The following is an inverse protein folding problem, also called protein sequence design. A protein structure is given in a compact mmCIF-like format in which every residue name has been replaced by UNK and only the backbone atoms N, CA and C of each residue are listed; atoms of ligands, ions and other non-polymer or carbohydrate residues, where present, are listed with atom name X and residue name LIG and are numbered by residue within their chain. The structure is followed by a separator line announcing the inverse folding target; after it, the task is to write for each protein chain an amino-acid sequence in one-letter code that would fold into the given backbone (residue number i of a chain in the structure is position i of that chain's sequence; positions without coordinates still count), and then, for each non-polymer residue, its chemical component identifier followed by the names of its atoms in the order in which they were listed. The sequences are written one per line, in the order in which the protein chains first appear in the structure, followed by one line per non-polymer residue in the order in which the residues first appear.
data_IF_720943123206
#
_entry.id   IF_720943123206
#
_cell.length_a   1.000
_cell.length_b   1.000
_cell.length_c   1.000
_cell.angle_alpha   90.00
_cell.angle_beta   90.00
_cell.angle_gamma   90.00
#
_symmetry.space_group_name_H-M   'P 1'
#
loop_
_entity.id
_entity.type
_entity.pdbx_description
1 polymer ?
#
# COMPACT_ATOMS: atom_id res chain seq x y z
N UNK A 1 -73.70 -6.97 10.43
CA UNK A 1 -73.39 -5.60 11.13
C UNK A 1 -72.15 -6.46 12.43
N UNK A 2 -71.15 -6.29 11.73
CA UNK A 2 -69.97 -5.66 12.13
C UNK A 2 -70.04 -4.37 12.97
N UNK A 3 -69.51 -4.09 13.93
CA UNK A 3 -68.08 -3.62 14.42
C UNK A 3 -67.43 -4.21 15.72
N UNK A 4 -65.92 -4.68 15.28
CA UNK A 4 -64.86 -5.09 16.25
C UNK A 4 -64.44 -4.29 16.85
N UNK A 5 -64.50 -4.02 18.57
CA UNK A 5 -63.57 -3.35 19.21
C UNK A 5 -62.05 -3.05 19.15
N UNK A 6 -61.79 -1.99 19.32
CA UNK A 6 -59.96 -1.54 18.97
C UNK A 6 -59.50 -1.47 20.36
N UNK A 7 -58.50 -2.73 20.50
CA UNK A 7 -57.41 -2.34 21.82
C UNK A 7 -56.12 -2.14 20.39
N UNK A 8 -55.60 -1.64 20.44
CA UNK A 8 -54.22 -0.98 20.03
C UNK A 8 -53.07 -0.62 21.30
N UNK A 9 -51.71 -1.56 21.35
CA UNK A 9 -51.35 -1.39 22.56
C UNK A 9 -50.51 -0.08 22.66
N UNK A 10 -50.28 0.36 23.74
CA UNK A 10 -49.35 1.57 24.33
C UNK A 10 -47.76 1.28 24.10
N UNK A 11 -47.08 0.01 23.53
CA UNK A 11 -45.97 -0.44 23.68
C UNK A 11 -45.42 0.13 22.47
N UNK A 12 -46.01 0.18 20.98
CA UNK A 12 -45.87 0.92 20.19
C UNK A 12 -45.22 2.44 20.30
N UNK A 13 -45.49 3.26 21.02
CA UNK A 13 -44.87 4.35 21.32
C UNK A 13 -43.87 4.24 21.57
N UNK A 14 -44.11 3.77 23.31
CA UNK A 14 -42.35 3.42 23.82
C UNK A 14 -41.04 2.74 23.15
N UNK A 15 -41.39 1.74 22.17
CA UNK A 15 -40.34 1.46 21.42
C UNK A 15 -40.09 2.14 20.28
N UNK A 16 -40.93 3.12 20.02
CA UNK A 16 -40.69 4.20 18.92
C UNK A 16 -39.71 5.16 19.47
N UNK A 17 -40.09 5.83 20.28
CA UNK A 17 -39.20 6.77 21.13
C UNK A 17 -38.04 6.15 21.57
N UNK A 18 -37.68 5.53 22.01
CA UNK A 18 -36.49 4.39 22.25
C UNK A 18 -35.58 4.20 20.55
N UNK A 19 -36.38 4.03 20.00
CA UNK A 19 -35.76 3.66 18.16
C UNK A 19 -35.26 5.33 17.95
N UNK A 20 -35.60 6.09 18.35
CA UNK A 20 -35.64 7.50 17.77
C UNK A 20 -34.88 8.08 18.80
N UNK A 21 -34.45 7.95 19.74
CA UNK A 21 -33.53 8.33 20.73
C UNK A 21 -32.35 7.98 20.64
N UNK A 22 -32.32 6.46 20.30
CA UNK A 22 -30.85 5.54 19.31
C UNK A 22 -31.03 6.08 18.40
N UNK A 23 -31.48 7.16 16.97
CA UNK A 23 -31.48 7.29 16.09
C UNK A 23 -30.93 8.74 16.06
N UNK A 24 -31.18 9.56 17.15
CA UNK A 24 -30.25 10.84 17.35
C UNK A 24 -29.31 10.96 17.97
N UNK A 25 -28.57 9.90 18.69
CA UNK A 25 -27.09 9.88 19.24
C UNK A 25 -26.29 9.37 18.32
N UNK A 26 -26.17 8.82 17.19
CA UNK A 26 -25.45 8.16 16.37
C UNK A 26 -25.51 9.31 14.99
N UNK A 27 -24.59 10.90 15.35
CA UNK A 27 -23.77 11.64 14.49
C UNK A 27 -22.82 10.75 13.87
N UNK A 28 -23.14 10.30 13.26
CA UNK A 28 -21.83 9.77 12.40
C UNK A 28 -20.89 10.35 11.52
N UNK A 29 -19.50 10.66 11.98
CA UNK A 29 -19.07 11.79 11.20
C UNK A 29 -19.14 11.35 9.91
N UNK A 30 -19.51 12.37 9.27
CA UNK A 30 -19.38 11.62 7.34
C UNK A 30 -18.00 11.73 7.19
N UNK A 31 -17.42 10.67 6.57
CA UNK A 31 -16.52 10.56 6.22
C UNK A 31 -16.14 11.58 5.31
N UNK A 32 -14.89 12.33 4.54
CA UNK A 32 -14.86 12.81 3.20
C UNK A 32 -14.70 12.39 2.14
N UNK A 33 -15.13 10.84 1.43
CA UNK A 33 -15.35 10.61 0.62
C UNK A 33 -16.98 10.30 0.24
N UNK A 34 -17.90 9.73 1.29
CA UNK A 34 -18.87 10.50 1.78
C UNK A 34 -19.73 11.47 0.92
N UNK A 35 -19.41 12.41 1.38
CA UNK A 35 -19.29 14.02 1.18
C UNK A 35 -19.55 14.42 -0.42
N UNK A 36 -18.24 13.62 -0.88
CA UNK A 36 -18.09 14.12 -2.58
C UNK A 36 -19.19 13.25 -3.16
N UNK A 37 -19.21 11.96 -2.47
CA UNK A 37 -20.20 10.90 -3.37
C UNK A 37 -21.58 11.51 -3.38
N UNK A 38 -22.18 11.76 -1.78
CA UNK A 38 -23.67 12.53 -1.80
C UNK A 38 -23.35 13.72 -2.78
N UNK A 39 -22.49 14.06 -2.84
CA UNK A 39 -22.75 16.03 -4.18
C UNK A 39 -22.50 15.43 -5.04
N UNK A 40 -21.92 14.16 -5.45
CA UNK A 40 -22.15 13.69 -6.80
C UNK A 40 -23.58 13.41 -7.28
N UNK A 41 -24.15 12.62 -6.59
CA UNK A 41 -25.16 11.71 -6.96
C UNK A 41 -26.55 12.93 -6.79
N UNK A 42 -26.24 13.82 -5.54
CA UNK A 42 -27.49 15.04 -6.02
C UNK A 42 -27.46 15.70 -7.15
N UNK A 43 -26.20 16.10 -7.25
CA UNK A 43 -25.55 16.98 -8.65
C UNK A 43 -26.01 16.06 -9.87
N UNK A 44 -25.54 14.84 -10.11
CA UNK A 44 -26.44 13.80 -11.16
C UNK A 44 -28.08 13.77 -11.21
N UNK A 45 -28.41 13.99 -10.08
CA UNK A 45 -30.03 13.53 -9.79
C UNK A 45 -30.67 15.25 -10.29
N UNK A 46 -29.99 15.97 -10.70
CA UNK A 46 -30.69 17.42 -10.93
C UNK A 46 -30.60 17.58 -12.34
N UNK A 47 -31.93 17.21 -12.63
CA UNK A 47 -33.02 17.38 -14.31
C UNK A 47 -32.95 18.82 -14.27
N UNK A 48 -32.71 20.40 -13.57
CA UNK A 48 -32.78 21.80 -14.05
C UNK A 48 -31.04 21.84 -14.63
N UNK A 49 -29.96 21.34 -14.71
CA UNK A 49 -28.98 21.49 -15.43
C UNK A 49 -28.79 20.67 -16.95
N UNK A 50 -28.39 22.06 -17.67
CA UNK A 50 -27.96 21.10 -18.81
C UNK A 50 -26.56 20.15 -18.93
N UNK A 51 -26.55 19.16 -20.03
CA UNK A 51 -25.80 18.45 -19.77
C UNK A 51 -24.48 19.12 -19.43
N UNK A 52 -24.05 19.75 -21.15
CA UNK A 52 -22.37 20.59 -20.73
C UNK A 52 -22.37 20.78 -18.78
N UNK A 53 -23.19 21.49 -18.37
CA UNK A 53 -23.06 22.43 -17.18
C UNK A 53 -22.96 21.30 -16.29
N UNK A 54 -23.91 20.30 -15.91
CA UNK A 54 -23.63 18.90 -15.57
C UNK A 54 -22.60 18.61 -15.50
N UNK A 55 -22.08 18.00 -16.41
CA UNK A 55 -20.46 16.98 -17.03
C UNK A 55 -19.63 18.15 -16.75
N UNK A 56 -19.45 19.49 -16.72
CA UNK A 56 -18.40 20.49 -16.22
C UNK A 56 -18.01 20.08 -14.56
N UNK A 57 -19.25 20.41 -13.76
CA UNK A 57 -19.59 20.68 -12.24
C UNK A 57 -19.01 18.84 -11.98
N UNK A 58 -19.80 17.81 -12.72
CA UNK A 58 -19.41 16.59 -12.13
C UNK A 58 -18.15 16.14 -12.51
N UNK A 59 -17.14 16.41 -13.36
CA UNK A 59 -15.87 16.33 -13.77
C UNK A 59 -15.06 17.08 -12.51
N UNK A 60 -14.95 18.36 -12.20
CA UNK A 60 -14.52 18.76 -11.03
C UNK A 60 -14.43 18.46 -10.12
N UNK A 61 -15.53 18.05 -9.57
CA UNK A 61 -15.78 17.22 -8.57
C UNK A 61 -15.23 16.01 -8.51
N UNK A 62 -14.90 15.03 -9.35
CA UNK A 62 -14.48 14.15 -9.23
C UNK A 62 -12.68 14.46 -9.69
N UNK A 63 -12.36 15.51 -10.18
CA UNK A 63 -10.75 15.50 -10.22
C UNK A 63 -10.30 16.00 -9.34
N UNK A 64 -11.28 17.02 -8.43
CA UNK A 64 -11.02 17.48 -7.19
C UNK A 64 -10.47 15.66 -6.34
N UNK A 65 -11.12 15.28 -6.42
CA UNK A 65 -11.59 13.98 -5.37
C UNK A 65 -10.32 13.40 -5.38
N UNK A 66 -10.01 12.78 -6.84
CA UNK A 66 -9.15 11.86 -7.99
C UNK A 66 -8.00 12.71 -6.66
N UNK A 67 -7.44 13.65 -7.45
CA UNK A 67 -6.31 14.68 -6.62
C UNK A 67 -6.30 14.86 -4.63
N UNK A 68 -6.90 14.63 -4.17
CA UNK A 68 -7.03 14.66 -2.95
C UNK A 68 -6.62 13.76 -2.34
N UNK A 69 -6.86 12.39 -3.38
CA UNK A 69 -6.46 11.04 -3.24
C UNK A 69 -5.01 10.33 -3.83
N UNK A 70 -4.93 10.72 -4.78
CA UNK A 70 -3.38 10.37 -5.48
C UNK A 70 -2.83 11.65 -5.16
N UNK A 71 -2.91 13.10 -5.42
CA UNK A 71 -1.68 14.19 -4.72
C UNK A 71 -0.97 13.11 -3.86
N UNK A 72 -1.53 12.87 -1.77
CA UNK A 72 -1.00 12.38 -0.98
C UNK A 72 -0.22 11.20 -1.68
N UNK A 73 -0.65 10.32 -1.96
CA UNK A 73 -0.42 8.90 -2.55
C UNK A 73 0.78 9.25 -2.88
N UNK A 74 0.98 9.62 -3.95
CA UNK A 74 2.13 9.75 -4.72
C UNK A 74 3.40 10.78 -3.62
N UNK A 75 2.94 11.49 -2.95
CA UNK A 75 3.59 11.79 -2.06
C UNK A 75 4.71 11.07 -0.50
N UNK A 76 3.59 10.35 -0.90
CA UNK A 76 4.29 9.18 0.42
C UNK A 76 4.97 8.20 -0.43
N UNK A 77 5.05 7.44 -2.41
CA UNK A 77 5.80 6.82 -2.77
C UNK A 77 6.92 7.37 -2.83
N UNK A 78 7.19 9.11 -3.12
CA UNK A 78 8.12 9.81 -3.55
C UNK A 78 9.12 9.69 -2.07
N UNK A 79 8.62 10.00 -1.26
CA UNK A 79 9.06 9.82 0.23
C UNK A 79 9.70 8.40 0.78
N UNK A 80 9.29 7.51 0.62
CA UNK A 80 9.63 6.03 0.75
C UNK A 80 10.78 5.90 -0.12
N UNK A 81 10.75 5.94 -1.58
CA UNK A 81 11.46 6.35 -2.41
C UNK A 81 12.45 6.90 -2.09
N UNK A 82 12.67 8.23 -1.98
CA UNK A 82 13.51 8.87 -1.37
C UNK A 82 14.87 8.40 0.02
N UNK A 83 13.87 7.91 1.15
CA UNK A 83 14.16 7.24 2.31
C UNK A 83 15.39 5.90 1.30
N UNK A 84 14.65 4.95 0.81
CA UNK A 84 15.68 4.06 0.36
C UNK A 84 16.76 4.81 -0.53
N UNK A 85 16.73 5.56 -1.51
CA UNK A 85 17.72 6.06 -2.41
C UNK A 85 18.78 6.54 -1.39
N UNK A 86 18.47 7.35 -0.16
CA UNK A 86 19.17 7.66 0.37
C UNK A 86 20.30 7.32 1.25
N UNK A 87 19.40 5.36 1.59
CA UNK A 87 20.50 4.70 1.57
C UNK A 87 21.39 4.40 1.16
N UNK A 88 21.10 3.96 -0.31
CA UNK A 88 21.85 3.75 -1.27
C UNK A 88 22.93 5.00 -1.57
N UNK A 89 22.82 6.16 -1.56
CA UNK A 89 23.82 7.33 -1.54
C UNK A 89 24.81 6.97 -0.46
N UNK A 90 24.48 7.10 0.79
CA UNK A 90 25.45 6.57 2.06
C UNK A 90 26.10 5.23 1.71
N UNK A 91 25.25 4.57 1.22
CA UNK A 91 26.43 3.12 1.30
C UNK A 91 27.49 3.61 -0.45
N UNK A 92 27.17 4.06 -1.44
CA UNK A 92 28.57 4.63 -1.99
C UNK A 92 29.22 5.64 -1.26
N UNK A 93 29.23 6.64 -0.45
CA UNK A 93 30.14 6.70 0.38
C UNK A 93 31.46 6.27 0.93
N UNK A 94 30.74 4.96 1.64
CA UNK A 94 31.24 3.88 1.68
C UNK A 94 32.35 2.78 1.03
N UNK A 95 32.11 2.95 -0.11
CA UNK A 95 32.39 2.88 -1.15
C UNK A 95 31.96 2.37 -2.57
N UNK A 96 32.81 1.93 -3.70
CA UNK A 96 31.76 0.96 -4.70
C UNK A 96 31.50 -0.05 -4.85
N UNK A 97 32.25 -1.13 -3.99
CA UNK A 97 31.35 -1.89 -3.68
C UNK A 97 30.14 -2.36 -2.65
N UNK A 98 30.53 -1.28 -1.69
CA UNK A 98 29.02 -1.28 -1.15
C UNK A 98 27.45 -0.50 -1.65
N UNK A 99 27.86 0.36 -2.64
CA UNK A 99 27.11 0.81 -3.56
C UNK A 99 26.34 -0.34 -4.69
N UNK A 100 27.54 -1.20 -4.88
CA UNK A 100 26.79 -1.84 -5.90
C UNK A 100 26.25 -3.07 -5.08
N UNK A 101 26.55 -3.34 -4.11
CA UNK A 101 25.85 -4.50 -2.87
C UNK A 101 24.67 -3.94 -2.64
N UNK A 102 24.30 -2.62 -2.23
CA UNK A 102 23.13 -2.15 -2.01
C UNK A 102 22.16 -2.09 -3.15
N UNK A 103 22.62 -1.71 -4.27
CA UNK A 103 22.06 -1.82 -5.81
C UNK A 103 21.51 -3.00 -6.08
N UNK A 104 22.42 -4.08 -6.16
CA UNK A 104 21.85 -5.66 -6.51
C UNK A 104 21.35 -5.60 -5.19
N UNK A 105 21.16 -5.59 -3.91
CA UNK A 105 20.41 -5.91 -2.75
C UNK A 105 18.96 -5.26 -3.62
N UNK A 106 18.76 -4.05 -3.39
CA UNK A 106 17.63 -3.26 -3.89
C UNK A 106 17.08 -3.77 -5.17
N UNK A 107 17.73 -3.39 -5.95
CA UNK A 107 16.84 -3.30 -7.49
C UNK A 107 16.75 -5.05 -7.86
N UNK A 108 17.45 -5.76 -7.52
CA UNK A 108 17.93 -7.25 -7.92
C UNK A 108 16.69 -7.75 -6.83
N UNK A 109 17.08 -8.19 -5.26
CA UNK A 109 16.13 -9.45 -4.72
C UNK A 109 15.06 -8.37 -3.64
N UNK A 110 15.45 -7.31 -3.20
CA UNK A 110 13.85 -6.01 -3.27
C UNK A 110 13.12 -5.67 -3.86
N UNK A 111 12.97 -5.65 -5.02
CA UNK A 111 11.77 -5.13 -5.83
C UNK A 111 11.43 -6.80 -6.35
N UNK A 112 11.86 -7.69 -6.35
CA UNK A 112 11.16 -9.18 -6.40
C UNK A 112 10.04 -9.12 -5.19
N UNK A 113 10.72 -9.18 -3.94
CA UNK A 113 10.20 -9.27 -3.15
C UNK A 113 9.00 -8.09 -2.52
N UNK A 114 8.90 -6.78 -2.99
CA UNK A 114 8.31 -6.02 -2.75
C UNK A 114 7.21 -6.49 -4.15
N UNK A 115 7.65 -6.59 -5.24
CA UNK A 115 6.75 -6.79 -6.72
C UNK A 115 5.39 -8.02 -6.08
N UNK A 116 5.97 -9.00 -5.47
CA UNK A 116 5.48 -9.64 -4.76
C UNK A 116 3.91 -9.73 -3.80
N UNK A 117 4.77 -8.55 -2.84
CA UNK A 117 4.01 -7.99 -1.84
C UNK A 117 2.91 -7.13 -2.45
N UNK A 118 3.44 -5.64 -3.38
CA UNK A 118 2.44 -5.40 -4.09
C UNK A 118 1.33 -5.95 -4.60
N UNK A 119 1.44 -6.74 -5.73
CA UNK A 119 0.50 -7.55 -6.03
C UNK A 119 -0.60 -8.39 -5.65
N UNK A 120 0.25 -9.37 -4.66
CA UNK A 120 -0.92 -9.69 -3.20
C UNK A 120 -1.77 -8.68 -2.57
N UNK A 121 -1.17 -7.31 -2.44
CA UNK A 121 -1.43 -6.50 -1.72
C UNK A 121 -2.98 -5.82 -2.16
N UNK A 122 -2.81 -5.65 -3.85
CA UNK A 122 -3.93 -5.37 -4.90
C UNK A 122 -5.03 -5.79 -4.54
N UNK A 123 -5.11 -6.91 -4.62
CA UNK A 123 -6.60 -8.01 -4.18
C UNK A 123 -7.31 -6.84 -2.78
N UNK A 124 -6.75 -6.82 -1.90
CA UNK A 124 -7.05 -5.96 -0.77
C UNK A 124 -7.87 -4.74 -1.24
N UNK A 125 -6.98 -4.17 -2.48
CA UNK A 125 -7.27 -2.77 -2.59
C UNK A 125 -9.36 -3.07 -3.16
N UNK A 126 -9.43 -3.62 -4.33
CA UNK A 126 -10.48 -4.36 -4.45
C UNK A 126 -11.75 -4.27 -3.77
N UNK A 127 -10.94 -5.42 -2.82
CA UNK A 127 -12.28 -5.85 -1.58
C UNK A 127 -12.41 -4.59 -0.89
N UNK A 128 -11.33 -3.97 -0.11
CA UNK A 128 -11.67 -2.62 0.70
C UNK A 128 -12.62 -1.85 0.09
N UNK A 129 -12.66 -1.47 -1.11
CA UNK A 129 -12.58 -0.59 -2.14
C UNK A 129 -14.58 -0.88 -2.03
N UNK A 130 -14.96 -2.05 -2.55
CA UNK A 130 -16.34 -2.80 -2.48
C UNK A 130 -16.53 -2.47 -1.48
N UNK A 131 -16.24 -3.08 -0.69
CA UNK A 131 -17.11 -3.16 1.47
C UNK A 131 -17.25 -1.95 1.20
N UNK A 132 -15.98 -0.31 1.39
CA UNK A 132 -16.68 0.70 1.42
C UNK A 132 -18.08 1.18 0.82
N UNK A 133 -17.55 0.65 -0.37
CA UNK A 133 -18.88 1.39 -1.59
C UNK A 133 -19.92 0.63 -1.14
N UNK A 134 -20.28 -0.47 -0.61
CA UNK A 134 -21.34 -1.20 0.24
C UNK A 134 -21.80 -0.93 1.43
N UNK A 135 -21.01 -0.02 2.19
CA UNK A 135 -21.11 0.69 3.37
C UNK A 135 -20.62 -0.69 4.78
N UNK A 136 -20.10 -1.70 4.31
CA UNK A 136 -19.81 -3.00 5.03
C UNK A 136 -18.51 -2.42 6.06
N UNK A 137 -17.99 -1.41 6.67
CA UNK A 137 -17.28 -0.83 7.14
C UNK A 137 -16.53 -1.85 8.34
N UNK A 138 -17.58 -2.41 9.31
CA UNK A 138 -16.78 -3.49 9.67
C UNK A 138 -15.48 -4.74 9.46
N UNK A 139 -16.01 -4.80 7.81
CA UNK A 139 -15.14 -5.75 7.13
C UNK A 139 -13.47 -5.63 6.40
N UNK A 140 -13.64 -3.93 6.65
CA UNK A 140 -12.56 -2.94 6.02
C UNK A 140 -10.99 -4.13 7.27
N UNK A 141 -11.94 -4.01 8.30
CA UNK A 141 -10.63 -4.31 9.73
C UNK A 141 -10.50 -5.72 9.26
N UNK A 142 -11.38 -6.50 9.17
CA UNK A 142 -11.16 -8.02 8.62
C UNK A 142 -10.20 -8.46 7.67
N UNK A 143 -10.76 -7.70 6.55
CA UNK A 143 -9.76 -7.65 5.31
C UNK A 143 -8.35 -7.51 5.31
N UNK A 144 -8.05 -5.89 6.25
CA UNK A 144 -6.80 -5.26 6.96
C UNK A 144 -5.99 -6.95 7.13
N UNK A 145 -6.45 -7.35 8.77
CA UNK A 145 -6.05 -8.43 9.57
C UNK A 145 -5.62 -9.73 8.91
N UNK A 146 -6.76 -10.34 7.89
CA UNK A 146 -6.76 -11.12 7.07
C UNK A 146 -5.29 -10.97 6.03
N UNK A 147 -5.30 -10.04 5.25
CA UNK A 147 -4.38 -9.38 4.56
C UNK A 147 -2.99 -9.70 4.95
N UNK A 148 -2.55 -9.52 6.25
CA UNK A 148 -1.63 -9.20 6.81
C UNK A 148 -1.23 -10.63 7.30
N UNK A 149 -2.03 -11.14 7.74
CA UNK A 149 -1.88 -12.65 8.04
C UNK A 149 -1.08 -13.18 6.41
N UNK A 150 -1.87 -13.34 5.77
CA UNK A 150 -1.54 -13.99 4.40
C UNK A 150 -0.04 -13.41 3.98
N UNK A 151 -0.07 -11.60 4.12
CA UNK A 151 1.29 -11.68 3.15
C UNK A 151 2.25 -11.68 4.34
N UNK A 152 2.08 -12.28 5.79
CA UNK A 152 3.51 -12.58 6.37
C UNK A 152 3.23 -14.12 6.22
N UNK A 153 2.66 -14.93 6.14
CA UNK A 153 2.89 -16.51 5.51
C UNK A 153 4.08 -15.98 4.48
N UNK A 154 3.44 -15.28 2.79
CA UNK A 154 4.47 -15.38 1.73
C UNK A 154 5.57 -14.91 2.04
N UNK A 155 5.49 -13.95 3.42
CA UNK A 155 6.88 -13.44 3.26
C UNK A 155 8.28 -14.50 3.95
N UNK A 156 7.59 -15.56 4.39
CA UNK A 156 8.12 -16.65 4.79
C UNK A 156 9.30 -17.07 3.73
N UNK A 157 8.49 -17.71 2.16
CA UNK A 157 9.14 -17.80 1.19
C UNK A 157 10.76 -16.76 0.89
N UNK A 158 10.21 -15.82 0.86
CA UNK A 158 10.32 -14.62 0.21
C UNK A 158 11.95 -14.56 1.43
N UNK A 159 11.62 -15.02 2.39
CA UNK A 159 13.12 -14.53 3.48
C UNK A 159 13.83 -15.79 3.42
N UNK A 160 13.31 -17.26 2.88
CA UNK A 160 14.51 -18.39 2.32
C UNK A 160 15.23 -17.67 1.19
N UNK A 161 14.76 -17.11 -0.05
CA UNK A 161 15.11 -16.55 -1.21
C UNK A 161 16.09 -15.50 -0.49
N UNK A 162 15.93 -14.72 0.18
CA UNK A 162 16.74 -13.73 0.59
C UNK A 162 18.27 -14.22 1.10
N UNK A 163 17.96 -15.05 2.72
CA UNK A 163 18.63 -15.73 2.98
C UNK A 163 19.57 -16.39 2.25
N UNK A 164 19.06 -17.02 0.60
CA UNK A 164 20.11 -17.58 -0.11
C UNK A 164 20.28 -17.04 -1.17
N UNK A 165 20.76 -15.45 -1.01
CA UNK A 165 20.63 -14.51 -2.03
C UNK A 165 22.28 -14.78 -2.57
N UNK A 166 23.17 -14.73 -1.37
CA UNK A 166 24.64 -14.71 -1.95
C UNK A 166 24.87 -16.10 -3.14
N UNK A 167 24.12 -17.09 -2.83
CA UNK A 167 24.50 -18.25 -4.09
C UNK A 167 23.79 -18.12 -5.11
N UNK A 168 22.44 -17.17 -5.14
CA UNK A 168 21.48 -17.07 -6.08
C UNK A 168 22.72 -16.25 -7.15
N UNK A 169 22.86 -14.88 -6.29
CA UNK A 169 24.13 -13.82 -7.45
C UNK A 169 25.33 -15.05 -7.59
N UNK A 170 25.61 -15.71 -7.41
CA UNK A 170 26.82 -16.34 -7.78
C UNK A 170 26.52 -17.31 -9.15
N UNK A 171 24.85 -17.95 -9.18
CA UNK A 171 24.89 -18.54 -10.15
C UNK A 171 24.46 -17.66 -11.24
N UNK A 172 23.73 -16.27 -11.10
CA UNK A 172 23.35 -15.28 -11.92
C UNK A 172 24.82 -14.78 -12.53
N UNK A 173 26.43 -15.13 -12.21
CA UNK A 173 27.58 -14.92 -13.06
C UNK A 173 27.94 -13.31 -11.94
N UNK A 174 27.65 -13.62 -10.84
CA UNK A 174 28.11 -12.26 -9.84
C UNK A 174 29.30 -12.72 -9.32
N UNK A 175 30.90 -11.44 -9.07
CA UNK A 175 31.53 -11.99 -8.27
C UNK A 175 31.22 -12.49 -6.94
N UNK A 176 32.19 -13.29 -6.23
CA UNK A 176 32.00 -13.45 -5.17
C UNK A 176 31.98 -12.73 -3.76
N UNK A 177 32.99 -11.63 -3.91
CA UNK A 177 33.05 -10.60 -3.55
C UNK A 177 32.17 -9.25 -3.07
N UNK A 178 31.14 -9.25 -5.29
CA UNK A 178 29.84 -8.51 -4.54
C UNK A 178 28.70 -9.01 -4.70
N UNK A 179 28.77 -10.81 -4.51
CA UNK A 179 27.41 -11.77 -3.98
C UNK A 179 27.84 -11.75 -2.44
N UNK A 180 29.02 -11.67 -1.76
CA UNK A 180 28.66 -11.69 -1.03
C UNK A 180 28.36 -10.50 0.20
N UNK A 181 28.91 -9.29 -0.51
CA UNK A 181 28.26 -8.02 0.23
C UNK A 181 27.01 -7.54 -0.04
N UNK A 182 26.36 -7.72 -1.52
CA UNK A 182 25.06 -7.89 -1.83
C UNK A 182 24.30 -8.79 -0.75
N UNK A 183 24.68 -10.04 -0.88
CA UNK A 183 23.85 -10.64 0.72
C UNK A 183 23.88 -10.33 1.99
N UNK A 184 25.05 -9.43 2.37
CA UNK A 184 25.38 -9.01 3.68
C UNK A 184 24.31 -7.61 3.90
N UNK A 185 23.42 -7.10 2.77
CA UNK A 185 22.54 -5.99 2.47
C UNK A 185 21.75 -6.88 2.63
N UNK A 186 20.98 -7.48 2.00
CA UNK A 186 19.62 -8.31 1.83
C UNK A 186 19.49 -8.82 3.04
N UNK A 187 20.51 -9.79 3.64
CA UNK A 187 20.13 -10.20 4.99
C UNK A 187 19.82 -8.53 6.06
N UNK A 188 20.29 -7.81 5.99
CA UNK A 188 19.70 -6.67 6.85
C UNK A 188 18.59 -6.22 6.63
N UNK A 189 17.85 -6.47 5.46
CA UNK A 189 16.54 -6.43 4.65
C UNK A 189 15.71 -7.10 5.14
N UNK A 190 16.22 -8.37 5.76
CA UNK A 190 14.83 -9.42 5.82
C UNK A 190 13.95 -8.51 7.20
N UNK A 191 14.18 -7.86 8.00
CA UNK A 191 13.07 -8.05 8.87
C UNK A 191 12.33 -6.41 8.21
N UNK A 192 12.33 -6.08 7.06
CA UNK A 192 11.57 -4.94 5.95
C UNK A 192 10.42 -5.77 5.09
N UNK A 193 10.74 -6.91 4.86
CA UNK A 193 9.91 -7.98 3.97
C UNK A 193 8.78 -8.08 4.86
N UNK A 194 8.86 -8.15 6.02
CA UNK A 194 7.38 -8.43 7.17
C UNK A 194 6.73 -6.82 7.45
N UNK A 195 8.02 -5.90 7.60
CA UNK A 195 7.53 -4.49 7.63
C UNK A 195 6.44 -4.57 6.31
N UNK A 196 6.75 -4.66 4.84
CA UNK A 196 6.29 -4.66 3.71
C UNK A 196 5.13 -5.85 3.78
N UNK A 197 4.88 -6.83 4.59
CA UNK A 197 3.55 -7.45 4.30
C UNK A 197 2.22 -6.88 5.47
N UNK A 198 2.87 -6.05 6.28
CA UNK A 198 1.86 -4.99 7.57
C UNK A 198 1.42 -3.79 6.45
N UNK A 199 2.84 -2.90 5.85
CA UNK A 199 2.25 -1.81 5.72
C UNK A 199 1.47 -2.09 4.21
N UNK A 200 1.16 -2.96 3.58
CA UNK A 200 0.45 -2.86 2.19
C UNK A 200 -0.81 -2.91 2.40
N UNK A 201 -1.38 -4.07 3.41
CA UNK A 201 -2.72 -3.91 3.95
C UNK A 201 -3.34 -2.57 4.55
N UNK A 202 -2.28 -1.78 5.76
CA UNK A 202 -3.07 -0.75 6.34
C UNK A 202 -2.93 0.19 5.31
N UNK A 203 -2.01 0.42 4.19
CA UNK A 203 -2.25 1.48 2.80
C UNK A 203 -2.97 1.43 2.84
N UNK A 204 -3.59 0.06 2.02
CA UNK A 204 -4.97 -0.08 1.09
C UNK A 204 -5.75 0.17 1.78
N UNK A 205 -6.24 -0.03 3.38
CA UNK A 205 -7.40 0.11 4.42
C UNK A 205 -7.61 1.42 4.18
N UNK A 206 -6.60 2.30 4.66
CA UNK A 206 -6.53 3.79 4.68
C UNK A 206 -7.14 4.46 3.50
N UNK A 207 -6.23 4.18 2.59
CA UNK A 207 -6.79 4.65 0.98
C UNK A 207 -7.96 4.33 0.27
N UNK A 208 -8.78 3.16 0.86
CA UNK A 208 -9.73 2.88 0.68
C UNK A 208 -10.86 3.81 0.88
N UNK A 209 -10.56 4.16 2.16
CA UNK A 209 -11.48 5.37 2.52
C UNK A 209 -11.29 6.95 2.58
N UNK A 210 -10.25 7.26 1.83
CA UNK A 210 -9.55 8.65 1.61
C UNK A 210 -8.91 8.98 2.28
N UNK A 211 -8.05 8.17 3.28
CA UNK A 211 -7.82 8.72 4.47
C UNK A 211 -5.78 8.50 4.09
N UNK A 212 -5.57 9.30 3.89
CA UNK A 212 -4.02 9.39 2.68
C UNK A 212 -2.89 10.32 3.56
N UNK A 213 -3.50 11.39 4.01
CA UNK A 213 -2.58 12.21 4.68
C UNK A 213 -1.72 11.70 5.59
N UNK A 214 -2.27 11.32 7.15
CA UNK A 214 -1.81 10.86 7.77
C UNK A 214 -0.20 10.09 7.26
N UNK A 215 -0.45 9.00 6.26
CA UNK A 215 0.42 7.92 5.77
C UNK A 215 1.61 8.83 5.39
N UNK A 216 1.17 10.12 4.61
CA UNK A 216 2.23 10.60 4.06
C UNK A 216 3.37 11.70 5.12
N UNK A 217 2.24 12.20 6.10
CA UNK A 217 2.80 12.65 7.03
C UNK A 217 3.91 11.84 7.83
N UNK A 218 3.68 10.80 8.37
CA UNK A 218 4.35 9.74 8.74
C UNK A 218 5.54 9.52 7.85
N UNK A 219 5.29 9.28 6.56
CA UNK A 219 6.32 9.19 5.55
C UNK A 219 7.67 9.91 5.87
N UNK A 220 7.13 11.59 5.51
CA UNK A 220 8.05 12.54 5.74
C UNK A 220 8.69 12.90 7.49
N UNK A 221 7.82 12.47 8.01
CA UNK A 221 9.07 12.38 9.90
C UNK A 221 9.62 10.79 9.83
N UNK A 222 9.56 9.88 9.24
CA UNK A 222 10.47 8.94 8.80
C UNK A 222 11.60 9.11 8.10
N UNK A 223 11.66 9.85 7.25
CA UNK A 223 12.61 10.17 6.15
C UNK A 223 13.33 11.17 7.28
N UNK A 224 12.67 12.36 7.53
CA UNK A 224 13.86 12.96 8.71
C UNK A 224 14.77 12.64 9.51
N UNK A 225 13.87 11.20 9.92
CA UNK A 225 14.81 10.30 11.50
C UNK A 225 16.01 9.70 10.41
N UNK A 226 15.72 9.19 9.59
CA UNK A 226 16.09 7.74 8.84
C UNK A 226 17.80 8.59 8.24
N UNK A 227 17.72 9.75 7.79
CA UNK A 227 18.70 10.31 7.23
C UNK A 227 19.94 10.50 8.48
N UNK A 228 19.67 11.63 9.80
CA UNK A 228 20.57 11.14 10.48
C UNK A 228 21.08 9.46 11.02
N UNK A 229 19.97 9.28 11.64
CA UNK A 229 20.09 8.15 12.22
C UNK A 229 21.08 6.73 10.98
N UNK A 230 20.81 6.63 9.83
CA UNK A 230 21.45 6.15 9.05
C UNK A 230 23.15 6.44 8.89
N UNK A 231 23.30 7.62 9.01
CA UNK A 231 24.62 8.39 9.26
C UNK A 231 25.20 8.18 10.40
N UNK A 232 24.62 8.16 11.60
CA UNK A 232 25.27 7.46 12.73
C UNK A 232 25.63 5.94 13.12
N UNK A 233 24.66 5.34 12.51
CA UNK A 233 24.85 4.25 12.25
C UNK A 233 25.82 3.51 11.58
N UNK A 234 25.81 4.01 10.12
CA UNK A 234 26.83 3.61 9.23
C UNK A 234 27.81 4.14 10.13
N UNK A 235 28.26 5.58 9.97
CA UNK A 235 30.09 5.92 9.97
C UNK A 235 30.14 6.05 11.34
N UNK A 236 28.84 6.46 12.29
CA UNK A 236 29.65 6.62 14.20
C UNK A 236 29.56 5.04 14.58
N UNK A 237 28.67 4.42 14.23
CA UNK A 237 29.06 2.69 14.97
C UNK A 237 29.66 1.91 14.00
N UNK A 238 30.53 2.48 12.77
CA UNK A 238 30.80 1.81 11.83
C UNK A 238 30.21 0.06 11.66
N UNK A 239 28.93 0.43 11.51
CA UNK A 239 28.11 -1.09 10.51
C UNK A 239 28.10 -0.85 9.09
N UNK A 240 28.47 0.39 8.60
CA UNK A 240 28.90 0.25 7.25
C UNK A 240 27.48 -0.32 6.69
N UNK A 241 27.73 -0.89 5.42
CA UNK A 241 26.61 -1.69 4.65
C UNK A 241 25.47 -2.57 5.44
N UNK A 242 25.98 -3.25 6.24
CA UNK A 242 24.74 -3.55 7.19
C UNK A 242 24.00 -2.77 8.20
N UNK A 243 24.46 -2.02 8.65
CA UNK A 243 23.94 -0.96 9.45
C UNK A 243 23.07 -0.16 8.25
N UNK A 244 23.20 0.20 7.08
CA UNK A 244 22.38 0.94 6.21
C UNK A 244 21.03 0.22 5.75
N UNK A 245 21.33 -1.01 5.64
CA UNK A 245 20.27 -1.56 5.42
C UNK A 245 19.43 -1.93 6.63
N UNK A 246 19.48 -2.24 7.82
CA UNK A 246 18.84 -2.33 9.41
C UNK A 246 18.05 -1.11 9.52
N UNK A 247 18.71 0.37 9.23
CA UNK A 247 18.28 1.46 9.69
C UNK A 247 16.99 1.65 8.72
N UNK A 248 16.92 1.47 7.31
CA UNK A 248 15.99 1.16 6.14
C UNK A 248 15.14 -0.11 6.80
N UNK A 249 15.19 -0.95 7.05
CA UNK A 249 14.01 -2.07 7.55
C UNK A 249 13.32 -1.62 8.69
N UNK A 250 14.67 -1.04 9.76
CA UNK A 250 13.72 -0.27 11.30
C UNK A 250 12.93 1.18 10.77
N UNK A 251 13.22 2.02 9.45
CA UNK A 251 12.45 2.81 9.21
C UNK A 251 10.98 2.53 8.39
N UNK A 252 11.15 1.54 7.99
CA UNK A 252 9.49 0.65 7.58
C UNK A 252 8.75 0.37 8.55
N UNK A 253 9.49 -0.29 9.77
CA UNK A 253 8.65 -0.88 10.96
C UNK A 253 8.41 0.54 11.55
N UNK A 254 8.99 1.54 11.81
CA UNK A 254 8.55 2.53 12.35
C UNK A 254 7.43 3.20 11.32
N UNK A 255 7.29 3.31 9.95
CA UNK A 255 5.80 3.55 9.39
C UNK A 255 5.47 2.88 9.78
N UNK A 256 5.26 1.36 9.81
CA UNK A 256 3.82 0.14 10.24
C UNK A 256 3.32 0.67 11.68
N UNK A 257 4.24 0.55 12.62
CA UNK A 257 3.90 1.08 14.27
C UNK A 257 2.82 2.64 14.26
N UNK A 258 3.45 3.75 13.32
CA UNK A 258 2.83 4.89 13.24
C UNK A 258 1.82 4.84 13.00
N UNK A 259 1.38 4.11 10.89
CA UNK A 259 0.68 4.09 10.76
C UNK A 259 -0.97 3.02 12.00
N UNK A 260 -0.40 1.88 12.18
CA UNK A 260 -1.50 1.36 13.17
C UNK A 260 -1.87 1.59 14.23
N UNK A 261 -0.60 3.07 14.74
CA UNK A 261 -1.24 3.64 15.84
C UNK A 261 -2.81 4.56 15.80
N UNK A 262 -2.03 5.36 14.67
CA UNK A 262 -3.21 6.28 13.65
C UNK A 262 -4.23 5.77 13.28
N UNK A 263 -4.13 4.15 13.04
CA UNK A 263 -6.16 3.46 12.78
C UNK A 263 -6.00 3.18 14.33
N UNK A 264 -5.59 2.91 15.82
CA UNK A 264 -6.05 2.64 16.81
C UNK A 264 -6.72 4.17 17.21
N UNK A 265 -5.99 5.31 17.71
CA UNK A 265 -6.69 6.28 17.53
C UNK A 265 -7.67 7.43 17.62
N UNK A 266 -7.43 7.33 15.95
CA UNK A 266 -8.09 7.82 15.61
C UNK A 266 -9.53 7.77 15.25
N UNK A 267 -10.79 8.78 15.12
CA UNK A 267 -11.89 8.65 15.59
C UNK A 267 -12.15 8.52 14.06
N UNK A 268 -11.58 8.93 12.67
CA UNK A 268 -11.45 8.17 11.03
C UNK A 268 -12.16 6.76 11.34
N UNK A 269 -11.24 5.99 11.99
CA UNK A 269 -11.57 4.30 11.94
C UNK A 269 -11.91 3.95 12.38
N UNK A 270 -12.62 4.13 13.62
CA UNK A 270 -13.23 4.15 14.63
C UNK A 270 -14.49 3.06 14.10
N UNK A 271 -15.36 3.36 13.14
CA UNK A 271 -16.14 2.19 12.88
C UNK A 271 -15.67 1.15 11.73
N UNK A 272 -14.74 1.23 10.98
CA UNK A 272 -13.88 0.52 10.21
C UNK A 272 -12.71 -0.61 10.71
N UNK A 273 -12.43 0.03 11.53
CA UNK A 273 -11.67 -1.11 12.77
C UNK A 273 -12.15 -1.31 14.09
N UNK A 274 -12.52 -2.46 14.19
CA UNK A 274 -13.67 -3.06 15.98
C UNK A 274 -12.86 -3.73 16.78
N UNK A 275 -11.33 -3.90 15.83
CA UNK A 275 -10.12 -4.91 16.75
C UNK A 275 -9.84 -6.09 16.25
N UNK A 276 -9.12 -7.19 16.83
CA UNK A 276 -8.74 -7.97 16.58
C UNK A 276 -9.78 -8.94 16.48
N UNK A 277 -10.15 -9.99 14.84
CA UNK A 277 -11.24 -10.51 14.81
C UNK A 277 -10.88 -11.87 14.18
N UNK A 278 -11.32 -13.12 15.18
CA UNK A 278 -10.77 -14.06 14.53
C UNK A 278 -12.08 -15.11 12.80
N UNK A 279 -12.59 -13.55 12.38
CA UNK A 279 -12.66 -13.84 11.47
C UNK A 279 -11.85 -13.70 10.40
N UNK A 280 -10.71 -13.27 10.66
CA UNK A 280 -9.27 -12.82 9.76
C UNK A 280 -9.02 -13.77 9.19
N UNK A 281 -9.05 -15.15 9.98
CA UNK A 281 -8.61 -16.34 9.32
C UNK A 281 -9.58 -17.20 8.74
N UNK A 282 -10.82 -17.01 8.46
CA UNK A 282 -11.61 -17.69 7.81
C UNK A 282 -11.41 -16.83 5.94
N UNK A 283 -11.59 -18.26 5.40
CA UNK A 283 -11.47 -17.46 3.83
C UNK A 283 -10.48 -17.50 3.08
N UNK A 284 -9.02 -18.01 3.71
CA UNK A 284 -7.67 -17.59 3.64
C UNK A 284 -7.25 -18.20 2.14
N UNK A 285 -7.67 -19.39 2.14
CA UNK A 285 -7.65 -19.61 0.82
C UNK A 285 -7.97 -19.86 -0.44
N UNK A 286 -9.19 -18.82 -0.77
CA UNK A 286 -9.55 -18.14 -1.09
C UNK A 286 -9.09 -16.47 -1.73
N UNK A 287 -8.67 -16.06 -0.73
CA UNK A 287 -7.84 -14.74 -0.46
C UNK A 287 -6.87 -14.88 -1.11
N UNK A 288 -5.82 -15.93 -0.67
CA UNK A 288 -4.77 -16.66 -1.50
C UNK A 288 -4.64 -16.98 -2.99
N UNK A 289 -6.09 -17.52 -3.58
CA UNK A 289 -5.89 -17.80 -4.74
C UNK A 289 -6.33 -16.19 -5.77
N UNK A 290 -6.52 -15.70 -5.35
CA UNK A 290 -7.19 -13.80 -5.52
C UNK A 290 -6.07 -13.41 -5.26
N UNK A 291 -5.08 -13.10 -4.82
CA UNK A 291 -3.82 -12.38 -4.19
C UNK A 291 -2.85 -12.85 -5.19
N UNK A 292 -2.69 -14.21 -5.31
CA UNK A 292 -1.79 -14.87 -6.23
C UNK A 292 -1.98 -14.60 -7.40
N UNK A 293 -3.05 -15.25 -7.76
CA UNK A 293 -3.40 -14.20 -9.15
C UNK A 293 -2.95 -12.62 -9.94
N UNK A 294 -3.08 -11.76 -8.71
CA UNK A 294 -3.26 -10.63 -9.07
C UNK A 294 -1.38 -10.55 -9.00
N UNK A 295 -0.58 -10.79 -8.12
CA UNK A 295 0.76 -10.83 -7.72
C UNK A 295 1.43 -11.38 -8.95
N UNK A 296 0.64 -12.46 -9.89
CA UNK A 296 1.10 -13.50 -11.36
C UNK A 296 1.04 -12.00 -11.95
N UNK A 297 0.10 -11.50 -12.25
CA UNK A 297 -0.21 -10.54 -12.65
C UNK A 297 1.09 -9.10 -13.15
N UNK A 298 0.74 -8.69 -11.90
CA UNK A 298 1.88 -7.35 -11.71
C UNK A 298 3.38 -8.17 -11.82
N UNK A 299 3.63 -9.29 -11.31
CA UNK A 299 5.07 -9.41 -11.73
C UNK A 299 5.78 -10.24 -13.16
N UNK A 300 4.42 -10.60 -14.02
CA UNK A 300 4.57 -10.79 -15.33
C UNK A 300 4.54 -9.11 -15.65
N UNK A 301 4.02 -9.00 -15.74
CA UNK A 301 3.44 -7.53 -16.30
C UNK A 301 5.41 -6.37 -15.88
N UNK A 302 6.03 -6.93 -14.82
CA UNK A 302 7.18 -6.44 -15.02
C UNK A 302 8.43 -6.89 -15.58
N UNK A 303 8.40 -8.37 -15.49
CA UNK A 303 9.58 -9.15 -15.84
C UNK A 303 9.31 -8.84 -17.08
N UNK A 304 7.84 -8.86 -18.09
CA UNK A 304 7.53 -8.36 -19.38
C UNK A 304 8.41 -7.79 -20.00
N UNK A 305 8.05 -6.23 -19.51
CA UNK A 305 9.16 -5.18 -19.94
C UNK A 305 10.65 -5.05 -19.57
N UNK A 306 11.19 -6.08 -18.34
CA UNK A 306 12.70 -5.84 -18.49
C UNK A 306 13.05 -6.80 -19.26
N UNK A 307 12.41 -7.92 -20.27
CA UNK A 307 12.89 -9.09 -21.10
C UNK A 307 12.86 -8.05 -22.24
N UNK A 308 11.77 -7.21 -22.54
CA UNK A 308 12.07 -6.22 -23.79
C UNK A 308 13.03 -5.50 -23.38
N UNK A 309 12.75 -5.13 -22.76
CA UNK A 309 14.44 -3.78 -22.47
C UNK A 309 15.43 -4.34 -22.94
N UNK A 310 15.69 -5.67 -22.13
CA UNK A 310 17.43 -6.61 -22.28
C UNK A 310 17.17 -6.82 -24.00
N UNK A 311 16.41 -7.41 -24.58
CA UNK A 311 16.03 -8.11 -25.88
C UNK A 311 16.33 -6.71 -27.11
N UNK A 312 15.82 -5.50 -26.47
CA UNK A 312 16.10 -3.97 -27.06
C UNK A 312 17.29 -3.94 -27.04
N UNK A 313 17.90 -4.07 -25.97
CA UNK A 313 19.86 -3.78 -26.00
C UNK A 313 20.38 -4.71 -26.45
N UNK A 314 19.89 -5.64 -27.10
CA UNK A 314 20.58 -6.51 -27.96
C UNK A 314 20.36 -6.37 -29.75
N UNK A 315 19.80 -5.13 -29.87
CA UNK A 315 19.18 -5.05 -31.14
C UNK A 315 20.57 -4.22 -31.50
N UNK A 316 20.94 -3.75 -33.47
CA UNK A 316 21.94 -3.40 -33.89
C UNK A 316 22.15 -2.01 -33.80
N UNK A 317 21.42 -1.37 -33.10
CA UNK A 317 20.92 0.06 -32.83
C UNK A 317 20.01 0.39 -30.96
N UNK A 318 20.78 -0.26 -30.50
CA UNK A 318 20.43 -0.04 -28.95
C UNK A 318 19.87 1.07 -28.39
N UNK A 319 20.82 2.15 -28.62
CA UNK A 319 20.23 3.42 -27.87
C UNK A 319 18.48 3.90 -28.66
N UNK A 320 18.78 3.57 -30.05
CA UNK A 320 17.13 4.12 -30.83
C UNK A 320 15.90 2.87 -30.49
N UNK A 321 16.37 1.65 -30.16
CA UNK A 321 15.42 0.97 -29.91
C UNK A 321 14.48 0.79 -28.40
N UNK A 322 16.05 1.20 -27.34
CA UNK A 322 16.05 1.45 -25.85
C UNK A 322 14.73 2.70 -25.55
N UNK A 323 15.22 3.97 -26.82
CA UNK A 323 14.46 4.95 -26.87
C UNK A 323 13.38 5.10 -27.08
N UNK A 324 12.79 4.36 -27.44
CA UNK A 324 11.62 3.55 -28.82
C UNK A 324 11.07 2.94 -27.38
N UNK A 325 11.84 1.72 -27.03
CA UNK A 325 10.95 1.20 -25.93
C UNK A 325 10.43 2.31 -24.50
N UNK A 326 11.22 2.90 -24.20
CA UNK A 326 11.11 4.04 -23.23
C UNK A 326 9.85 4.91 -23.50
N UNK A 327 9.81 5.92 -24.52
CA UNK A 327 8.89 6.24 -25.12
C UNK A 327 7.05 5.44 -25.05
N UNK A 328 7.46 4.55 -25.87
CA UNK A 328 6.04 3.21 -25.66
C UNK A 328 5.99 3.02 -24.47
N UNK A 329 6.67 2.52 -23.78
CA UNK A 329 6.43 1.67 -22.33
C UNK A 329 5.73 3.25 -21.25
N UNK A 330 5.73 4.59 -21.69
CA UNK A 330 5.67 5.18 -21.08
C UNK A 330 4.24 5.58 -21.48
N UNK A 331 3.74 5.51 -22.76
CA UNK A 331 2.36 6.10 -23.34
C UNK A 331 1.62 4.67 -22.68
N UNK A 332 1.75 3.70 -22.82
CA UNK A 332 0.92 2.68 -22.89
C UNK A 332 1.12 2.34 -21.13
N UNK A 333 1.29 2.86 -20.09
CA UNK A 333 1.08 3.01 -18.79
C UNK A 333 0.23 4.21 -18.72
N UNK A 334 -0.03 4.67 -19.38
CA UNK A 334 -0.90 6.51 -19.41
C UNK A 334 -2.50 6.21 -19.91
N UNK A 335 -2.25 5.17 -20.68
CA UNK A 335 -3.60 4.37 -21.74
C UNK A 335 -4.25 3.67 -20.76
#
# INVERSE_FOLDING_TARGET
MDPRTNHKPQNDELTQHILSDHRKSQVVPELTGEVVSSELEDLLSDTSLTSFRLYKKALSLELVSLFRLAGPTVLIYMLNTLTSISTQILCGHLGNLQLAAATLGSNGVQVFVYGVMLGMGSAVETLCGQAFGAKQFGMLGVYLQRSTILLMLTGIPLLFISIFSKSILMLLGQSKEISSAASLFVFGLIPQIFAYAANFPIQKFLQSQSIVFPSAYIAAGTLVVHLPLSYFVMYVLDWGLLGGALVLSFSWWVIVLAQFVYILKSNRTKETWSGFSVEAFSGLWSFFKLSTSSALMLCLQAWYFQILILIGGLLPNPEIALDALAVCSTILKTL
#
